data_IF_186115377447
#
_entry.id   IF_186115377447
#
_cell.length_a   1.000
_cell.length_b   1.000
_cell.length_c   1.000
_cell.angle_alpha   90.00
_cell.angle_beta   90.00
_cell.angle_gamma   90.00
#
_symmetry.space_group_name_H-M   'P 1'
#
loop_
_entity.id
_entity.type
_entity.pdbx_description
1 polymer ?
#
# COMPACT_ATOMS: atom_id res chain seq x y z
N UNK A 1 -29.49 29.67 -0.12
CA UNK A 1 -28.24 28.98 0.07
C UNK A 1 -27.21 29.46 -0.31
N UNK A 2 -25.92 30.95 -0.45
CA UNK A 2 -25.28 31.53 -0.99
C UNK A 2 -23.71 30.96 -0.64
N UNK A 3 -23.36 30.50 -1.92
CA UNK A 3 -21.50 30.75 -1.25
C UNK A 3 -20.93 31.43 -2.04
N UNK A 4 -21.14 33.05 -1.41
CA UNK A 4 -20.51 33.98 -2.27
C UNK A 4 -19.54 34.63 -1.38
N UNK A 5 -18.90 34.49 -0.61
CA UNK A 5 -18.53 35.44 0.64
C UNK A 5 -17.16 34.54 0.76
N UNK A 6 -16.49 34.54 -0.16
CA UNK A 6 -14.78 33.97 -0.10
C UNK A 6 -14.22 34.54 -0.98
N UNK A 7 -14.07 35.83 -1.59
CA UNK A 7 -13.59 36.69 -2.61
C UNK A 7 -13.20 37.86 -2.50
N UNK A 8 -12.34 38.31 -1.50
CA UNK A 8 -11.73 39.58 -1.24
C UNK A 8 -10.52 39.03 0.14
N UNK A 9 -9.42 38.03 -0.65
CA UNK A 9 -8.17 38.36 -0.01
C UNK A 9 -6.73 38.79 -0.84
N UNK A 10 -6.37 39.90 -0.81
CA UNK A 10 -5.42 40.69 -1.93
C UNK A 10 -4.36 39.74 -1.95
N UNK A 11 -4.24 38.62 -1.75
CA UNK A 11 -3.36 37.63 -2.47
C UNK A 11 -3.75 35.91 -1.86
N UNK A 12 -4.05 35.09 -3.18
CA UNK A 12 -4.62 33.94 -3.11
C UNK A 12 -3.51 33.19 -2.28
N UNK A 13 -3.84 32.65 -1.13
CA UNK A 13 -3.05 31.95 -0.33
C UNK A 13 -2.06 30.60 -1.61
N UNK A 14 -0.97 30.03 -1.74
CA UNK A 14 -0.78 29.42 -2.25
C UNK A 14 -0.92 27.60 -2.13
N UNK A 15 -2.24 27.75 -1.51
CA UNK A 15 -2.72 26.50 -1.15
C UNK A 15 -3.97 26.24 -1.85
N UNK A 16 -4.58 27.26 -2.35
CA UNK A 16 -5.39 27.35 -3.75
C UNK A 16 -5.19 27.05 -5.26
N UNK A 17 -4.24 26.92 -5.51
CA UNK A 17 -3.31 27.27 -6.47
C UNK A 17 -2.75 25.58 -6.34
N UNK A 18 -2.49 24.97 -5.03
CA UNK A 18 -1.98 23.57 -5.17
C UNK A 18 -2.81 22.78 -5.38
N UNK A 19 -4.24 23.12 -4.52
CA UNK A 19 -5.33 22.25 -4.67
C UNK A 19 -5.89 22.25 -5.80
N UNK A 20 -5.81 23.28 -6.73
CA UNK A 20 -6.52 22.81 -8.51
C UNK A 20 -5.72 22.27 -8.91
N UNK A 21 -4.55 22.08 -9.10
CA UNK A 21 -3.15 21.14 -9.51
C UNK A 21 -3.88 19.53 -9.38
N UNK A 22 -3.80 19.47 -7.84
CA UNK A 22 -4.48 18.45 -7.61
C UNK A 22 -5.41 17.28 -7.94
N UNK A 23 -6.58 18.42 -8.62
CA UNK A 23 -8.13 17.80 -8.81
C UNK A 23 -8.37 18.06 -10.11
N UNK A 24 -7.13 18.08 -11.06
CA UNK A 24 -6.92 18.04 -12.75
C UNK A 24 -6.85 16.42 -12.72
N UNK A 25 -7.60 16.12 -13.57
CA UNK A 25 -7.30 14.62 -14.00
C UNK A 25 -6.35 14.61 -14.43
N UNK A 26 -5.02 12.92 -14.72
CA UNK A 26 -3.78 13.00 -15.44
C UNK A 26 -4.27 13.32 -17.04
N UNK A 27 -4.50 14.43 -17.69
CA UNK A 27 -4.38 14.76 -18.80
C UNK A 27 -3.23 14.83 -19.43
N UNK A 28 -2.38 14.51 -20.25
CA UNK A 28 -1.42 14.73 -20.95
C UNK A 28 -0.53 15.66 -20.54
N UNK A 29 0.64 15.42 -20.25
CA UNK A 29 1.84 16.59 -19.15
C UNK A 29 1.80 17.95 -19.87
N UNK A 30 2.15 17.57 -21.55
CA UNK A 30 2.25 18.34 -22.87
C UNK A 30 0.86 19.20 -22.74
N UNK A 31 -0.18 19.10 -22.47
CA UNK A 31 -1.11 19.88 -22.20
C UNK A 31 -1.23 21.45 -21.35
N UNK A 32 -1.11 20.30 -20.46
CA UNK A 32 -0.05 21.20 -18.46
C UNK A 32 0.20 22.24 -18.90
N UNK A 33 1.44 21.69 -19.40
CA UNK A 33 2.83 23.06 -19.75
C UNK A 33 2.18 23.69 -20.81
N UNK A 34 1.69 23.65 -21.83
CA UNK A 34 0.79 24.82 -23.00
C UNK A 34 -0.28 25.22 -22.42
N UNK A 35 -1.31 24.84 -21.26
CA UNK A 35 -2.19 25.99 -20.24
C UNK A 35 -1.46 26.97 -19.50
N UNK A 36 0.02 26.58 -19.05
CA UNK A 36 0.60 27.07 -17.93
C UNK A 36 0.87 28.64 -19.01
N UNK A 37 1.88 28.00 -19.76
CA UNK A 37 2.36 29.13 -20.96
C UNK A 37 1.47 30.12 -21.50
N UNK A 38 0.11 29.55 -21.75
CA UNK A 38 -0.76 30.14 -22.17
C UNK A 38 -1.06 31.63 -21.52
N UNK A 39 -1.44 31.61 -20.27
CA UNK A 39 -1.34 32.52 -18.87
C UNK A 39 -0.15 33.60 -18.59
N UNK A 40 -0.83 35.04 -18.84
CA UNK A 40 0.61 35.89 -17.94
C UNK A 40 1.37 35.50 -16.71
N UNK A 41 0.33 34.42 -16.04
CA UNK A 41 1.00 34.05 -15.12
C UNK A 41 2.10 33.13 -15.30
N UNK A 42 2.18 32.45 -15.91
CA UNK A 42 2.87 31.19 -16.03
C UNK A 42 4.14 31.81 -17.06
N UNK A 43 4.12 32.88 -17.82
CA UNK A 43 5.06 33.38 -18.67
C UNK A 43 5.43 33.81 -17.56
N UNK A 44 4.94 34.59 -16.29
CA UNK A 44 5.86 35.53 -15.82
C UNK A 44 6.93 34.57 -14.27
N UNK A 45 6.49 33.66 -14.21
CA UNK A 45 6.83 31.90 -13.79
C UNK A 45 7.79 31.10 -14.49
N UNK A 46 8.11 31.59 -15.72
CA UNK A 46 9.13 30.71 -16.19
C UNK A 46 9.87 31.15 -16.66
N UNK A 47 10.28 33.26 -16.40
CA UNK A 47 11.35 33.71 -16.54
C UNK A 47 12.53 33.89 -15.23
N UNK A 48 12.07 33.34 -14.07
CA UNK A 48 12.86 32.81 -12.54
C UNK A 48 13.16 31.85 -13.32
N UNK A 49 14.14 31.33 -13.57
CA UNK A 49 14.96 29.94 -14.00
C UNK A 49 14.47 29.48 -12.29
N UNK A 50 15.38 30.02 -11.53
CA UNK A 50 16.03 30.13 -10.21
C UNK A 50 14.61 29.42 -9.40
N UNK A 51 13.73 30.10 -9.45
CA UNK A 51 12.18 30.26 -8.61
C UNK A 51 11.74 28.75 -8.87
N UNK A 52 11.66 28.54 -10.15
CA UNK A 52 11.06 26.82 -10.26
C UNK A 52 11.97 25.73 -9.95
N UNK A 53 13.18 26.05 -10.10
CA UNK A 53 14.02 24.86 -9.32
C UNK A 53 13.85 24.57 -7.78
N UNK A 54 14.00 26.18 -7.09
CA UNK A 54 13.95 25.82 -5.61
C UNK A 54 12.63 25.45 -5.40
N UNK A 55 11.11 25.74 -6.11
CA UNK A 55 10.07 25.13 -5.77
C UNK A 55 9.96 23.84 -5.82
N UNK A 56 10.39 23.55 -7.13
CA UNK A 56 10.57 22.23 -7.60
C UNK A 56 11.54 21.06 -5.86
N UNK A 57 12.54 21.81 -5.76
CA UNK A 57 13.24 21.29 -4.71
C UNK A 57 12.13 21.35 -3.38
N UNK A 58 12.01 22.29 -2.89
CA UNK A 58 11.17 22.23 -1.69
C UNK A 58 10.28 21.37 -1.75
N UNK A 59 9.22 21.43 -2.88
CA UNK A 59 8.23 20.40 -2.93
C UNK A 59 8.89 19.01 -2.67
N UNK A 60 9.96 18.70 -3.63
CA UNK A 60 10.83 17.39 -3.13
C UNK A 60 10.78 16.90 -2.20
N UNK A 61 11.44 18.26 -1.53
CA UNK A 61 12.10 17.65 0.12
C UNK A 61 10.76 17.45 1.04
N UNK A 62 9.41 18.42 0.85
CA UNK A 62 8.37 18.34 1.33
C UNK A 62 7.70 16.92 1.42
N UNK A 63 7.59 16.82 0.25
CA UNK A 63 7.63 15.18 -0.03
C UNK A 63 7.75 14.21 0.12
N UNK A 64 9.33 14.05 0.44
CA UNK A 64 10.43 12.83 1.13
C UNK A 64 9.94 13.17 2.48
N UNK A 65 9.89 14.03 3.17
CA UNK A 65 9.83 14.55 4.54
C UNK A 65 8.92 13.80 4.92
N UNK A 66 7.69 14.04 4.42
CA UNK A 66 6.24 13.55 5.11
C UNK A 66 6.08 12.20 4.78
N UNK A 67 7.02 11.68 4.21
CA UNK A 67 6.31 9.89 4.06
C UNK A 67 5.25 9.60 3.24
N UNK A 68 4.45 10.90 2.80
CA UNK A 68 3.36 10.74 2.21
C UNK A 68 3.89 9.91 0.28
N UNK A 69 3.89 8.78 0.87
CA UNK A 69 4.02 7.77 -0.55
C UNK A 69 2.63 8.30 -1.01
N UNK A 70 2.37 9.38 -1.68
CA UNK A 70 1.43 9.46 -2.80
C UNK A 70 1.86 8.42 -3.57
N UNK A 71 0.77 7.25 -3.35
CA UNK A 71 0.36 6.14 -4.23
C UNK A 71 -0.45 6.61 -5.25
N UNK A 72 0.35 7.15 -6.36
CA UNK A 72 -0.64 7.28 -7.86
C UNK A 72 -1.32 6.12 -7.45
N UNK A 73 -2.00 5.77 -6.98
CA UNK A 73 -3.36 4.89 -7.08
C UNK A 73 -3.75 4.96 -9.17
N UNK A 74 -3.03 4.86 -9.93
CA UNK A 74 -3.08 4.30 -11.02
C UNK A 74 -4.08 3.39 -10.77
N UNK A 75 -5.74 3.01 -11.14
CA UNK A 75 -5.99 2.23 -11.28
C UNK A 75 -5.60 0.86 -12.00
N UNK A 76 -4.98 -0.01 -11.00
CA UNK A 76 -4.42 -1.07 -12.30
C UNK A 76 -5.74 -1.89 -12.19
N UNK A 77 -6.30 -2.23 -13.28
CA UNK A 77 -7.59 -2.89 -13.60
C UNK A 77 -7.51 -4.30 -12.97
N UNK A 78 -8.56 -3.98 -11.71
CA UNK A 78 -8.46 -5.37 -11.05
C UNK A 78 -8.76 -6.63 -12.17
N UNK A 79 -7.39 -7.44 -12.21
CA UNK A 79 -7.18 -8.54 -12.69
C UNK A 79 -8.91 -9.36 -12.78
N UNK A 80 -9.38 -9.69 -13.80
CA UNK A 80 -10.45 -10.34 -13.65
C UNK A 80 -9.48 -11.67 -13.41
N UNK A 81 -10.39 -12.85 -12.53
CA UNK A 81 -9.63 -14.32 -12.74
C UNK A 81 -9.47 -14.97 -14.00
N UNK A 82 -8.74 -14.92 -14.66
CA UNK A 82 -8.30 -15.11 -15.92
C UNK A 82 -9.85 -15.34 -17.18
N UNK A 83 -10.04 -14.29 -17.18
CA UNK A 83 -11.20 -14.20 -18.47
C UNK A 83 -10.80 -14.33 -19.57
N UNK A 84 -11.20 -15.37 -20.19
CA UNK A 84 -11.80 -15.82 -21.56
C UNK A 84 -11.29 -14.07 -22.53
N UNK A 85 -10.35 -14.08 -23.56
CA UNK A 85 -10.56 -12.52 -24.26
C UNK A 85 -12.02 -12.25 -24.89
N UNK A 86 -12.08 -11.06 -24.45
CA UNK A 86 -12.99 -10.46 -25.08
C UNK A 86 -13.65 -10.91 -26.32
N UNK A 87 -12.70 -11.02 -27.23
CA UNK A 87 -12.55 -11.42 -28.73
C UNK A 87 -11.25 -11.91 -29.43
N UNK A 88 -11.36 -13.17 -30.32
CA UNK A 88 -10.61 -14.07 -30.93
C UNK A 88 -9.05 -12.96 -31.38
N UNK A 89 -9.63 -11.41 -31.61
CA UNK A 89 -8.63 -11.17 -32.25
C UNK A 89 -7.45 -10.13 -30.89
N UNK A 90 -8.43 -10.19 -29.95
CA UNK A 90 -7.98 -9.64 -28.49
C UNK A 90 -6.82 -10.87 -27.98
N UNK A 91 -7.39 -12.02 -28.12
CA UNK A 91 -6.43 -12.52 -28.16
C UNK A 91 -5.16 -13.09 -29.03
N UNK A 92 -5.35 -13.13 -29.97
CA UNK A 92 -4.16 -13.15 -30.97
C UNK A 92 -3.58 -11.84 -30.72
N UNK A 93 -3.39 -10.43 -30.52
CA UNK A 93 -3.13 -9.97 -30.04
C UNK A 93 -1.77 -10.16 -28.89
N UNK A 94 -2.82 -10.48 -28.17
CA UNK A 94 -1.52 -10.58 -26.73
C UNK A 94 -0.79 -11.87 -27.06
N UNK A 95 -1.47 -12.97 -27.80
CA UNK A 95 0.18 -14.14 -27.99
C UNK A 95 1.40 -13.35 -29.00
N UNK A 96 0.70 -12.20 -29.82
CA UNK A 96 1.78 -11.42 -30.46
C UNK A 96 3.03 -10.96 -29.69
N UNK A 97 2.02 -10.60 -28.40
CA UNK A 97 2.67 -9.56 -27.42
C UNK A 97 3.63 -10.18 -26.82
N UNK A 98 3.33 -11.58 -26.15
CA UNK A 98 3.72 -12.12 -25.66
C UNK A 98 4.70 -13.00 -26.01
N UNK A 99 4.86 -13.09 -27.45
CA UNK A 99 6.01 -13.59 -27.74
C UNK A 99 6.82 -12.74 -28.31
N UNK A 100 6.81 -11.28 -28.40
CA UNK A 100 7.72 -10.39 -28.57
C UNK A 100 8.86 -10.62 -26.65
N UNK A 101 7.54 -10.26 -25.80
CA UNK A 101 8.27 -10.41 -24.42
C UNK A 101 9.17 -11.84 -24.19
N UNK A 102 9.05 -12.72 -24.86
CA UNK A 102 9.30 -13.98 -24.46
C UNK A 102 10.99 -14.51 -25.37
N UNK A 103 10.57 -13.72 -26.63
CA UNK A 103 12.32 -13.38 -27.47
C UNK A 103 13.35 -12.28 -26.29
N UNK A 104 12.44 -11.47 -26.31
CA UNK A 104 13.13 -10.35 -24.89
C UNK A 104 14.19 -10.98 -23.84
N UNK A 105 13.04 -11.66 -23.16
CA UNK A 105 13.63 -12.81 -22.12
C UNK A 105 14.58 -13.93 -22.36
N UNK A 106 14.34 -14.37 -23.27
CA UNK A 106 15.14 -15.35 -24.07
C UNK A 106 16.73 -14.96 -24.12
N UNK A 107 16.54 -13.48 -24.61
CA UNK A 107 17.86 -13.19 -24.50
C UNK A 107 18.67 -13.02 -23.20
N UNK A 108 18.07 -13.11 -21.77
CA UNK A 108 18.35 -12.48 -20.70
C UNK A 108 18.91 -14.26 -20.18
N UNK A 109 20.33 -13.31 -19.95
CA UNK A 109 21.76 -14.87 -19.80
C UNK A 109 21.38 -15.99 -19.42
N UNK A 110 20.15 -16.59 -18.41
CA UNK A 110 19.86 -17.00 -18.01
C UNK A 110 19.76 -18.80 -18.36
N UNK A 111 19.71 -18.81 -19.89
CA UNK A 111 19.46 -19.55 -20.53
C UNK A 111 21.24 -20.05 -21.60
N UNK A 112 21.65 -18.75 -21.62
CA UNK A 112 22.88 -19.20 -22.53
C UNK A 112 23.24 -20.23 -22.14
N UNK A 113 23.99 -21.50 -22.99
CA UNK A 113 24.63 -22.28 -23.36
C UNK A 113 26.25 -22.05 -22.90
N UNK A 114 26.74 -22.40 -21.61
CA UNK A 114 27.64 -22.13 -21.08
C UNK A 114 28.70 -22.17 -21.88
N UNK A 115 29.30 -20.76 -22.38
CA UNK A 115 30.69 -20.88 -23.12
C UNK A 115 31.66 -21.72 -22.64
N UNK A 116 32.15 -22.31 -23.84
CA UNK A 116 33.30 -23.60 -23.77
C UNK A 116 34.42 -23.31 -22.55
N UNK A 117 34.56 -22.61 -21.78
CA UNK A 117 35.67 -22.16 -21.13
C UNK A 117 34.83 -22.01 -19.65
N UNK A 118 34.24 -21.90 -19.32
CA UNK A 118 33.67 -21.91 -17.56
C UNK A 118 33.19 -23.12 -17.97
N UNK A 119 34.43 -24.49 -17.11
CA UNK A 119 34.00 -25.43 -16.45
C UNK A 119 33.08 -25.53 -15.46
N UNK A 120 31.48 -24.59 -15.65
CA UNK A 120 30.89 -25.19 -14.73
C UNK A 120 30.61 -27.10 -14.91
N UNK A 121 31.27 -27.07 -13.07
CA UNK A 121 30.93 -28.52 -13.26
C UNK A 121 29.84 -29.11 -13.49
N UNK A 122 29.74 -30.38 -14.21
CA UNK A 122 28.82 -30.57 -14.85
C UNK A 122 28.22 -31.55 -13.42
N UNK A 123 27.05 -31.45 -12.69
CA UNK A 123 26.46 -31.97 -11.32
C UNK A 123 25.75 -32.77 -11.74
N UNK A 124 26.39 -33.59 -12.11
CA UNK A 124 25.67 -35.44 -12.30
C UNK A 124 24.64 -35.99 -12.09
N UNK A 125 24.38 -34.99 -10.67
CA UNK A 125 23.03 -35.39 -9.65
C UNK A 125 22.93 -34.02 -8.78
N UNK A 126 21.83 -33.53 -9.38
CA UNK A 126 21.19 -32.45 -8.66
C UNK A 126 20.36 -33.25 -8.02
N UNK A 127 20.99 -33.80 -6.57
CA UNK A 127 20.27 -33.84 -5.20
C UNK A 127 19.70 -32.40 -5.01
N UNK A 128 18.60 -32.24 -5.02
CA UNK A 128 17.90 -31.05 -4.76
C UNK A 128 17.44 -31.24 -3.03
N UNK A 129 18.66 -29.91 -2.46
CA UNK A 129 18.68 -29.94 -0.82
C UNK A 129 16.96 -29.70 -0.64
N UNK A 130 16.77 -31.10 0.11
CA UNK A 130 15.46 -31.15 0.60
C UNK A 130 15.50 -29.43 1.59
N UNK A 131 14.57 -28.75 1.05
CA UNK A 131 14.42 -27.63 1.69
C UNK A 131 14.26 -28.08 3.33
N UNK A 132 15.26 -27.87 3.97
CA UNK A 132 15.28 -28.28 5.84
C UNK A 132 14.58 -27.97 6.25
N UNK A 133 13.94 -29.28 6.89
CA UNK A 133 12.79 -29.56 7.47
C UNK A 133 12.30 -28.45 8.83
N UNK A 134 12.81 -27.58 8.77
CA UNK A 134 12.38 -26.40 9.61
C UNK A 134 11.14 -25.42 9.08
N UNK A 135 11.04 -26.12 7.48
CA UNK A 135 9.50 -26.25 7.20
C UNK A 135 8.02 -26.99 8.13
N UNK A 136 8.66 -28.09 8.18
CA UNK A 136 7.46 -29.24 8.73
C UNK A 136 7.53 -29.70 10.06
N UNK A 137 7.63 -28.40 10.95
CA UNK A 137 6.98 -27.85 12.47
C UNK A 137 5.61 -26.84 11.83
N UNK A 138 4.67 -27.21 10.67
CA UNK A 138 4.08 -26.40 10.71
C UNK A 138 2.70 -27.51 12.07
N UNK A 139 2.63 -27.02 12.97
CA UNK A 139 1.50 -27.27 13.65
C UNK A 139 0.39 -27.32 12.69
N UNK A 140 -0.36 -28.49 12.56
CA UNK A 140 -1.41 -28.79 11.56
C UNK A 140 -1.98 -27.71 12.00
N UNK A 141 -2.49 -26.56 11.32
CA UNK A 141 -3.15 -25.47 11.32
C UNK A 141 -4.59 -26.51 10.96
N UNK A 142 -5.19 -26.69 12.24
CA UNK A 142 -6.77 -27.89 12.44
C UNK A 142 -7.63 -27.00 12.19
N UNK A 143 -7.82 -26.49 11.49
CA UNK A 143 -8.29 -25.18 11.10
C UNK A 143 -8.64 -23.91 10.39
N UNK A 144 -7.93 -24.17 8.58
CA UNK A 144 -8.23 -23.42 7.28
C UNK A 144 -9.86 -22.56 7.71
N UNK A 145 -10.28 -22.12 8.65
CA UNK A 145 -11.54 -21.49 8.96
C UNK A 145 -10.83 -20.09 8.60
N UNK A 146 -11.64 -19.26 8.12
CA UNK A 146 -11.34 -17.95 8.42
C UNK A 146 -11.44 -17.22 9.51
N UNK A 147 -10.74 -17.39 10.85
CA UNK A 147 -11.31 -17.10 12.13
C UNK A 147 -11.53 -15.48 12.02
N UNK A 148 -12.45 -15.38 12.14
CA UNK A 148 -13.31 -14.07 12.64
C UNK A 148 -13.84 -13.32 13.50
N UNK A 149 -13.66 -12.87 14.44
CA UNK A 149 -13.54 -11.56 15.58
C UNK A 149 -14.77 -10.97 15.19
N UNK A 150 -15.86 -10.61 16.23
CA UNK A 150 -17.00 -9.69 16.01
C UNK A 150 -16.66 -8.60 16.05
N UNK A 151 -17.14 -7.07 15.55
CA UNK A 151 -16.70 -5.64 15.22
C UNK A 151 -16.66 -5.33 16.95
N UNK A 152 -17.96 -6.06 17.83
CA UNK A 152 -18.14 -5.44 19.41
C UNK A 152 -16.62 -5.79 19.37
N UNK A 153 -15.72 -7.06 19.32
CA UNK A 153 -14.94 -7.53 20.07
C UNK A 153 -13.82 -6.92 19.86
N UNK A 154 -13.39 -6.10 18.64
CA UNK A 154 -12.37 -5.39 18.19
C UNK A 154 -13.07 -3.87 18.48
N UNK A 155 -13.59 -3.44 18.90
CA UNK A 155 -14.08 -2.13 19.45
C UNK A 155 -13.45 -2.15 21.02
N UNK A 156 -13.87 -3.12 21.77
CA UNK A 156 -13.99 -3.71 23.13
C UNK A 156 -12.21 -3.73 23.40
N UNK A 157 -11.27 -4.55 22.81
CA UNK A 157 -10.32 -4.71 22.54
C UNK A 157 -9.29 -3.03 22.30
N UNK A 158 -9.83 -2.51 21.09
CA UNK A 158 -9.55 -0.96 20.82
C UNK A 158 -9.22 -0.14 22.34
N UNK A 159 -10.19 -0.31 23.07
CA UNK A 159 -10.66 0.78 24.54
C UNK A 159 -9.36 0.17 25.35
N UNK A 160 -8.99 -1.35 25.61
CA UNK A 160 -8.44 -1.73 26.41
C UNK A 160 -7.31 -1.13 25.95
N UNK A 161 -6.36 -1.50 24.37
CA UNK A 161 -5.19 -0.79 24.58
C UNK A 161 -4.80 0.16 24.40
N UNK A 162 -5.88 1.33 23.61
CA UNK A 162 -5.40 2.86 23.26
C UNK A 162 -6.40 3.46 24.25
N UNK A 163 -5.39 4.70 24.80
CA UNK A 163 -5.57 5.66 25.43
C UNK A 163 -6.04 6.68 24.96
N UNK A 164 -7.30 7.28 25.08
CA UNK A 164 -8.15 8.82 24.51
C UNK A 164 -9.84 8.33 23.95
N UNK A 165 -10.08 9.35 23.69
CA UNK A 165 -11.67 8.99 23.17
C UNK A 165 -11.58 8.54 22.30
N UNK A 166 -10.89 8.47 21.11
CA UNK A 166 -11.26 8.10 19.78
C UNK A 166 -10.98 6.89 19.60
N UNK A 167 -12.06 5.97 19.52
CA UNK A 167 -12.36 4.50 19.39
C UNK A 167 -13.04 4.24 18.29
N UNK A 168 -12.64 3.36 17.44
CA UNK A 168 -13.77 3.23 16.10
C UNK A 168 -15.31 2.92 16.26
N UNK A 169 -15.85 3.19 15.51
CA UNK A 169 -17.51 2.81 15.76
C UNK A 169 -17.47 1.23 14.75
N UNK A 170 -18.46 0.55 15.22
CA UNK A 170 -18.64 -0.75 14.62
C UNK A 170 -18.16 -1.02 13.41
N UNK A 171 -18.92 -0.27 12.50
CA UNK A 171 -18.77 0.08 10.79
C UNK A 171 -16.82 0.32 10.34
N UNK A 172 -15.98 1.06 11.13
CA UNK A 172 -15.15 1.14 11.53
C UNK A 172 -14.21 -0.05 11.46
N UNK A 173 -14.67 -0.59 12.33
CA UNK A 173 -14.14 -1.75 12.89
C UNK A 173 -14.20 -2.98 12.37
N UNK A 174 -15.39 -3.17 11.33
CA UNK A 174 -15.71 -4.15 10.63
C UNK A 174 -14.68 -3.89 9.14
N UNK A 175 -14.72 -2.78 8.59
CA UNK A 175 -13.35 -2.38 7.75
C UNK A 175 -11.56 -2.56 8.05
N UNK A 176 -11.15 -2.25 9.57
CA UNK A 176 -10.20 -2.06 9.74
C UNK A 176 -10.22 -3.68 10.35
N UNK A 177 -10.49 -4.94 10.42
CA UNK A 177 -10.18 -5.96 10.63
C UNK A 177 -9.85 -6.76 9.99
N UNK A 178 -9.86 -6.37 8.23
CA UNK A 178 -9.81 -6.81 6.96
C UNK A 178 -7.92 -6.67 6.64
N UNK A 179 -7.53 -5.74 7.71
CA UNK A 179 -6.23 -4.90 7.62
C UNK A 179 -5.02 -6.18 8.52
N UNK A 180 -5.61 -6.93 9.54
CA UNK A 180 -5.06 -7.78 10.56
C UNK A 180 -4.90 -9.23 10.06
N UNK A 181 -3.85 -9.85 10.34
CA UNK A 181 -3.57 -11.26 10.22
C UNK A 181 -4.23 -12.24 10.80
N UNK A 182 -4.69 -13.31 10.86
CA UNK A 182 -5.03 -14.20 11.64
C UNK A 182 -4.56 -14.44 13.01
N UNK A 183 -3.55 -14.78 13.19
CA UNK A 183 -2.61 -14.20 14.48
C UNK A 183 -3.03 -13.27 15.19
N UNK A 184 -2.73 -11.99 14.66
CA UNK A 184 -3.36 -10.46 15.27
C UNK A 184 -5.46 -10.69 15.46
N UNK A 185 -5.91 -11.11 15.08
CA UNK A 185 -7.40 -11.32 15.41
C UNK A 185 -7.18 -12.22 16.66
N UNK A 186 -6.49 -13.14 16.50
CA UNK A 186 -6.53 -14.35 17.90
C UNK A 186 -6.45 -13.31 19.17
N UNK A 187 -5.28 -12.99 19.19
CA UNK A 187 -4.35 -12.45 19.97
C UNK A 187 -5.21 -11.19 20.63
N UNK A 188 -6.09 -10.25 19.53
CA UNK A 188 -6.99 -9.31 20.08
C UNK A 188 -8.12 -9.58 20.80
N UNK A 189 -8.41 -10.98 20.66
CA UNK A 189 -9.93 -11.56 20.73
C UNK A 189 -9.26 -12.06 22.76
N UNK A 190 -8.05 -12.59 22.47
CA UNK A 190 -7.62 -13.03 23.95
C UNK A 190 -7.13 -12.21 24.27
N UNK A 191 -7.11 -10.69 24.43
CA UNK A 191 -6.79 -9.82 25.72
C UNK A 191 -8.32 -8.94 25.75
N UNK A 192 -9.15 -8.84 24.50
CA UNK A 192 -10.22 -8.84 25.01
C UNK A 192 -11.25 -9.27 25.72
N UNK A 193 -10.76 -10.75 25.83
CA UNK A 193 -11.53 -11.89 26.98
C UNK A 193 -10.91 -11.41 28.19
N UNK A 194 -9.79 -10.83 28.36
CA UNK A 194 -9.31 -10.77 29.88
C UNK A 194 -9.92 -9.78 30.98
N UNK A 195 -11.09 -8.90 30.13
CA UNK A 195 -11.74 -8.16 31.04
C UNK A 195 -13.65 -8.01 30.34
N UNK A 196 -14.22 -8.40 31.56
CA UNK A 196 -15.78 -8.25 31.12
C UNK A 196 -15.90 -7.08 30.46
N UNK A 197 -16.94 -6.85 30.02
CA UNK A 197 -18.21 -5.54 28.93
C UNK A 197 -17.91 -4.75 29.80
N UNK A 198 -18.56 -4.88 30.72
CA UNK A 198 -19.35 -3.77 32.21
C UNK A 198 -17.83 -3.14 32.29
N UNK A 199 -16.69 -3.79 32.48
CA UNK A 199 -15.73 -3.55 33.12
C UNK A 199 -14.52 -2.42 32.40
N UNK A 200 -15.14 -2.72 31.19
CA UNK A 200 -13.96 -1.83 29.84
C UNK A 200 -15.07 -0.52 29.70
N UNK A 201 -16.04 -0.40 30.22
CA UNK A 201 -16.78 0.41 29.70
C UNK A 201 -16.74 1.63 30.99
N UNK A 202 -16.64 1.23 31.90
CA UNK A 202 -16.34 2.05 33.86
C UNK A 202 -15.22 2.22 33.88
N UNK A 203 -14.07 1.53 33.72
CA UNK A 203 -12.94 1.78 34.38
C UNK A 203 -12.07 2.80 33.48
N UNK A 204 -11.35 3.11 34.11
CA UNK A 204 -10.05 4.16 33.44
C UNK A 204 -9.54 3.28 32.34
N UNK A 205 -8.93 3.91 31.46
CA UNK A 205 -8.07 2.90 30.84
C UNK A 205 -6.65 2.79 31.68
N UNK A 206 -6.23 1.54 31.31
CA UNK A 206 -5.30 0.79 32.22
C UNK A 206 -3.50 0.56 30.89
N UNK A 207 -3.04 1.09 31.40
CA UNK A 207 -1.66 0.11 30.38
C UNK A 207 -1.65 -1.03 30.31
N UNK A 208 -1.70 -1.36 31.44
CA UNK A 208 -1.49 -3.16 31.25
C UNK A 208 -1.61 -3.45 29.99
N UNK A 209 -2.86 -3.61 29.50
CA UNK A 209 -3.70 -4.30 28.15
C UNK A 209 -2.49 -3.28 26.85
N UNK A 210 -2.27 -2.52 26.82
CA UNK A 210 -1.12 -1.75 25.69
C UNK A 210 -0.02 -2.39 25.91
N UNK A 211 0.33 -2.90 27.16
CA UNK A 211 2.12 -3.25 27.31
C UNK A 211 1.94 -5.25 26.90
N UNK A 212 0.53 -5.66 26.91
CA UNK A 212 0.45 -6.81 26.20
C UNK A 212 0.44 -7.08 24.96
N UNK A 213 -0.34 -6.11 24.36
CA UNK A 213 -0.04 -6.11 22.91
C UNK A 213 1.23 -5.24 22.56
N UNK A 214 1.69 -4.58 22.79
CA UNK A 214 3.32 -4.26 22.43
C UNK A 214 3.83 -5.80 22.34
N UNK A 215 4.09 -6.36 23.46
CA UNK A 215 4.54 -7.59 23.53
C UNK A 215 4.39 -8.79 22.37
N UNK A 216 2.96 -8.48 22.43
CA UNK A 216 2.77 -9.22 21.24
C UNK A 216 2.97 -9.32 19.67
N UNK A 217 3.29 -7.76 20.09
CA UNK A 217 4.13 -6.60 18.50
C UNK A 217 5.82 -6.96 18.54
N UNK A 218 6.17 -6.83 19.44
CA UNK A 218 7.55 -7.24 19.27
C UNK A 218 8.20 -8.68 19.45
N UNK A 219 7.10 -9.50 19.64
CA UNK A 219 7.60 -11.20 19.69
C UNK A 219 7.08 -11.29 17.93
N UNK A 220 5.84 -11.33 17.68
CA UNK A 220 5.72 -11.69 15.84
C UNK A 220 6.90 -11.31 15.18
N UNK A 221 7.22 -10.34 15.44
CA UNK A 221 8.31 -9.94 14.37
C UNK A 221 7.72 -8.61 13.40
N UNK A 222 8.76 -8.35 12.42
CA UNK A 222 7.80 -7.18 11.42
C UNK A 222 7.32 -8.36 10.06
N UNK A 223 5.67 -7.47 10.20
CA UNK A 223 5.33 -8.30 8.75
C UNK A 223 6.04 -7.83 7.99
N UNK A 224 6.61 -8.59 7.05
CA UNK A 224 7.09 -8.41 5.82
C UNK A 224 5.79 -8.87 4.62
N UNK A 225 5.66 -7.72 4.24
CA UNK A 225 4.05 -7.30 3.53
C UNK A 225 5.55 -7.51 1.79
N UNK A 226 5.40 -8.56 1.57
CA UNK A 226 6.30 -8.38 0.23
C UNK A 226 4.84 -7.87 -0.76
N UNK A 227 5.49 -6.52 -1.36
CA UNK A 227 4.71 -5.85 -2.45
C UNK A 227 5.40 -6.60 -3.92
N UNK A 228 4.58 -7.21 -4.97
CA UNK A 228 5.48 -7.11 -5.88
C UNK A 228 5.04 -5.98 -6.52
N UNK A 229 5.82 -5.14 -7.33
CA UNK A 229 5.48 -3.99 -8.43
C UNK A 229 5.63 -4.73 -9.84
#
# INVERSE_FOLDING_TARGET
MQLQSIIDYPKPPAIVTLLLLTTLPLVDPTWVVRSLCATHLGRRLLRGRTFVDSLFQRLYHALSSTCLRVRLLLPFPARSRCGTFPTLEAEAKYWCIAARYRRHLAQSSARRPPHETSEIPLVTYYTPRLLPQYRDVRHPDDGGGEFCISAKTFCKWHRMVFRGPHHPTLAQAAMRMKYHSHGDLKEMQRIARLLPDEQVLRRPWSPKYSRLWKRWLDNKGPDIVIVFE
#
